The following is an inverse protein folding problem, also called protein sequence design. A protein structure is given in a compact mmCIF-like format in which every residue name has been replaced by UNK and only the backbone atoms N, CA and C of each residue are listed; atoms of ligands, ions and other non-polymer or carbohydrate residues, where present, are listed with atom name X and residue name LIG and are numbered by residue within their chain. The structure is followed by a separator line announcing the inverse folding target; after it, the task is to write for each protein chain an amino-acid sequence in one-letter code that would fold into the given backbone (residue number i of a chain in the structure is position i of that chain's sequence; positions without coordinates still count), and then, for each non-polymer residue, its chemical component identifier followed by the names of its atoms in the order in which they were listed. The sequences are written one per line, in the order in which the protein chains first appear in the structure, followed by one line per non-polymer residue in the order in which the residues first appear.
data_IF_954368702087
#
_entry.id   IF_954368702087
#
_cell.length_a   1.000
_cell.length_b   1.000
_cell.length_c   1.000
_cell.angle_alpha   90.00
_cell.angle_beta   90.00
_cell.angle_gamma   90.00
#
_symmetry.space_group_name_H-M   'P 1'
#
loop_
_entity.id
_entity.type
_entity.pdbx_description
1 polymer ?
#
# COMPACT_ATOMS: atom_id res chain seq x y z
N UNK A 1 -19.50 11.62 -17.68
CA UNK A 1 -20.02 9.97 -17.18
C UNK A 1 -21.22 10.10 -15.61
N UNK A 2 -21.97 9.06 -15.68
CA UNK A 2 -22.95 9.62 -14.62
C UNK A 2 -22.46 8.26 -13.79
N UNK A 3 -23.33 8.66 -12.64
CA UNK A 3 -23.19 8.45 -11.38
C UNK A 3 -24.03 7.84 -10.98
N UNK A 4 -24.42 6.19 -11.12
CA UNK A 4 -25.89 5.32 -11.61
C UNK A 4 -26.22 5.30 -9.66
N UNK A 5 -24.97 4.96 -8.73
CA UNK A 5 -25.62 4.77 -7.24
C UNK A 5 -24.50 5.37 -6.57
N UNK A 6 -24.16 5.59 -4.92
CA UNK A 6 -23.55 5.55 -3.93
C UNK A 6 -23.42 4.86 -2.83
N UNK A 7 -22.38 3.43 -2.67
CA UNK A 7 -23.12 2.47 -1.77
C UNK A 7 -21.70 2.19 -0.60
N UNK A 8 -21.95 1.69 0.53
CA UNK A 8 -20.84 2.06 1.48
C UNK A 8 -20.37 0.74 1.44
N UNK A 9 -19.26 0.43 1.43
CA UNK A 9 -18.54 -1.22 1.47
C UNK A 9 -18.88 -2.04 2.59
N UNK A 10 -18.85 -3.22 2.55
CA UNK A 10 -19.72 -4.45 3.34
C UNK A 10 -18.44 -4.75 3.71
N UNK A 11 -17.08 -4.55 3.23
CA UNK A 11 -15.67 -5.50 3.69
C UNK A 11 -14.91 -4.35 4.14
N UNK A 12 -15.03 -3.66 3.42
CA UNK A 12 -13.93 -2.45 4.57
C UNK A 12 -14.55 -1.11 5.37
N UNK A 13 -14.37 -0.89 6.34
CA UNK A 13 -14.80 0.30 7.06
C UNK A 13 -14.47 1.53 6.29
N UNK A 14 -14.97 2.96 6.36
CA UNK A 14 -14.75 4.01 5.52
C UNK A 14 -14.26 3.20 3.91
N UNK A 15 -14.89 2.61 3.47
CA UNK A 15 -14.60 2.76 1.89
C UNK A 15 -16.07 2.69 1.15
N UNK A 16 -16.02 3.75 0.11
CA UNK A 16 -17.84 3.72 -0.67
C UNK A 16 -17.35 2.79 -1.83
N UNK A 17 -18.42 2.50 -2.43
CA UNK A 17 -18.30 2.18 -4.05
C UNK A 17 -19.02 2.86 -4.66
N UNK A 18 -18.68 3.80 -5.73
CA UNK A 18 -19.06 4.10 -6.51
C UNK A 18 -19.62 3.80 -7.88
N UNK A 19 -20.36 3.22 -8.73
CA UNK A 19 -21.09 2.56 -9.71
C UNK A 19 -21.56 3.74 -10.27
N UNK A 20 -20.89 3.04 -11.99
CA UNK A 20 -20.77 4.51 -12.86
C UNK A 20 -21.55 4.07 -13.81
N UNK A 21 -21.82 4.38 -14.87
CA UNK A 21 -23.28 3.84 -16.10
C UNK A 21 -22.96 2.89 -17.16
N UNK A 22 -21.51 3.03 -16.89
CA UNK A 22 -20.75 2.47 -18.20
C UNK A 22 -20.80 0.70 -17.37
N UNK A 23 -21.07 0.51 -16.17
CA UNK A 23 -21.13 -0.47 -15.33
C UNK A 23 -19.68 -0.87 -14.55
N UNK A 24 -18.64 0.19 -15.06
CA UNK A 24 -17.49 0.43 -13.74
C UNK A 24 -17.65 0.62 -12.01
N UNK A 25 -16.74 0.20 -11.26
CA UNK A 25 -17.30 0.44 -10.31
C UNK A 25 -15.87 1.12 -9.17
N UNK A 26 -15.65 2.27 -8.92
CA UNK A 26 -14.63 3.07 -8.44
C UNK A 26 -14.64 2.61 -6.97
N UNK A 27 -13.70 2.75 -5.86
CA UNK A 27 -13.49 1.96 -4.76
C UNK A 27 -12.79 3.43 -4.23
N UNK A 28 -13.46 4.37 -3.47
CA UNK A 28 -13.27 5.75 -3.21
C UNK A 28 -13.48 5.68 -1.22
N UNK A 29 -12.91 6.76 -0.45
CA UNK A 29 -12.98 7.13 0.52
C UNK A 29 -13.68 7.62 0.73
N UNK A 30 -14.08 7.72 2.25
CA UNK A 30 -15.41 9.12 2.92
C UNK A 30 -14.78 10.39 2.25
N UNK A 31 -13.35 10.51 2.80
CA UNK A 31 -13.04 11.83 2.42
C UNK A 31 -12.87 11.87 0.88
N UNK A 32 -12.65 11.06 0.07
CA UNK A 32 -12.71 11.64 -1.42
C UNK A 32 -14.28 12.16 -1.91
N UNK A 33 -15.08 11.24 -1.50
CA UNK A 33 -16.71 11.32 -1.70
C UNK A 33 -16.91 12.73 -1.53
N UNK A 34 -16.30 13.17 -0.07
CA UNK A 34 -17.00 14.28 0.59
C UNK A 34 -15.55 15.84 -0.40
N UNK A 35 -14.64 15.40 -0.91
CA UNK A 35 -13.97 16.49 -1.58
C UNK A 35 -14.28 16.30 -3.13
N UNK A 36 -14.93 15.50 -3.82
CA UNK A 36 -15.25 15.48 -4.89
C UNK A 36 -16.52 15.93 -5.26
N UNK A 37 -17.38 16.10 -4.00
CA UNK A 37 -18.85 16.56 -3.78
C UNK A 37 -19.44 15.52 -4.79
N UNK A 38 -19.71 14.22 -4.63
CA UNK A 38 -20.14 12.93 -5.24
C UNK A 38 -21.26 12.83 -4.32
N UNK A 39 -22.40 12.36 -6.06
CA UNK A 39 -24.09 12.30 -5.38
C UNK A 39 -24.25 11.33 -6.75
N UNK A 40 -25.19 10.51 -6.43
CA UNK A 40 -26.17 9.54 -6.82
C UNK A 40 -26.62 9.99 -8.41
N UNK A 41 -26.63 9.64 -9.78
CA UNK A 41 -27.57 10.69 -10.36
C UNK A 41 -26.14 12.02 -11.20
N UNK A 42 -24.97 12.29 -10.44
CA UNK A 42 -24.43 12.95 -11.13
C UNK A 42 -24.01 13.22 -11.85
N UNK A 43 -23.26 14.02 -13.05
CA UNK A 43 -22.38 13.91 -14.19
C UNK A 43 -21.25 14.44 -13.75
N UNK A 44 -20.22 13.40 -14.40
CA UNK A 44 -18.65 14.02 -14.36
C UNK A 44 -18.24 14.15 -15.34
N UNK A 45 -17.64 15.01 -15.84
CA UNK A 45 -16.77 15.48 -16.88
C UNK A 45 -15.23 14.49 -17.21
N UNK A 46 -14.71 14.40 -17.83
CA UNK A 46 -13.76 13.33 -18.06
C UNK A 46 -12.44 14.07 -17.64
N UNK A 47 -11.81 15.19 -16.90
CA UNK A 47 -11.18 15.76 -16.33
C UNK A 47 -11.47 15.31 -14.55
N UNK A 48 -12.65 15.73 -14.29
CA UNK A 48 -13.02 15.05 -12.99
C UNK A 48 -12.97 13.74 -12.73
N UNK A 49 -13.47 13.11 -14.02
CA UNK A 49 -13.62 11.41 -13.63
C UNK A 49 -11.94 10.84 -13.64
N UNK A 50 -10.95 11.20 -14.67
CA UNK A 50 -10.04 11.06 -14.34
C UNK A 50 -9.04 11.35 -12.98
N UNK A 51 -9.24 12.50 -12.36
CA UNK A 51 -8.65 12.84 -11.36
C UNK A 51 -9.38 12.13 -10.16
N UNK A 52 -10.25 11.66 -10.11
CA UNK A 52 -11.20 10.83 -9.19
C UNK A 52 -10.13 9.27 -9.49
N UNK A 53 -10.45 8.81 -10.49
CA UNK A 53 -9.10 7.73 -10.40
C UNK A 53 -8.25 7.39 -9.81
N UNK A 54 -7.58 8.57 -10.13
CA UNK A 54 -6.07 8.88 -9.79
C UNK A 54 -5.98 8.58 -8.48
N UNK A 55 -6.84 9.71 -7.39
CA UNK A 55 -6.94 9.58 -6.11
C UNK A 55 -7.37 8.11 -5.71
N UNK A 56 -8.34 7.89 -6.56
CA UNK A 56 -9.06 6.43 -5.73
C UNK A 56 -7.81 5.28 -5.49
N UNK A 57 -6.83 5.26 -6.82
CA UNK A 57 -6.15 4.43 -7.21
C UNK A 57 -4.82 4.50 -5.98
N UNK A 58 -4.61 6.11 -5.72
CA UNK A 58 -3.70 6.20 -4.71
C UNK A 58 -4.05 5.27 -3.17
N UNK A 59 -5.27 5.67 -3.11
CA UNK A 59 -5.80 5.77 -1.99
C UNK A 59 -6.28 3.82 -1.60
N UNK A 60 -6.21 3.16 -2.51
CA UNK A 60 -7.04 1.71 -2.21
C UNK A 60 -4.73 1.14 -2.40
N UNK A 61 -4.15 1.57 -3.39
CA UNK A 61 -2.49 1.18 -3.21
C UNK A 61 -2.30 1.28 -1.43
N UNK A 62 -2.75 2.31 -0.70
CA UNK A 62 -2.31 2.99 0.46
C UNK A 62 -2.74 1.84 1.64
N UNK A 63 -4.22 1.85 0.99
CA UNK A 63 -5.07 0.52 1.99
C UNK A 63 -4.76 -0.47 2.12
N UNK A 64 -3.96 -1.04 1.07
CA UNK A 64 -3.46 -2.67 0.25
C UNK A 64 -1.93 -2.68 1.31
N UNK A 65 -1.37 -2.06 1.06
CA UNK A 65 -0.03 -1.43 2.06
C UNK A 65 0.37 -1.88 3.01
N UNK A 66 -0.90 -1.09 3.64
CA UNK A 66 -1.26 -0.75 5.01
C UNK A 66 -1.46 -2.14 5.54
N UNK A 67 -2.41 -2.79 5.09
CA UNK A 67 -2.92 -3.84 5.46
C UNK A 67 -1.53 -5.52 5.20
N UNK A 68 -1.06 -5.17 4.25
CA UNK A 68 0.22 -5.94 4.23
C UNK A 68 0.96 -6.15 5.56
N UNK A 69 1.34 -4.73 5.71
CA UNK A 69 2.45 -4.10 7.01
C UNK A 69 1.75 -4.47 8.18
N UNK A 70 0.55 -4.83 8.39
CA UNK A 70 -0.18 -4.99 9.50
C UNK A 70 -0.62 -6.77 9.78
N UNK A 71 -0.77 -7.10 8.91
CA UNK A 71 -0.59 -8.67 8.47
C UNK A 71 0.78 -9.46 9.43
N UNK A 72 2.07 -8.61 9.19
CA UNK A 72 3.14 -9.38 9.37
C UNK A 72 4.58 -8.20 8.98
N UNK A 73 5.57 -8.02 9.90
CA UNK A 73 6.53 -7.21 9.56
C UNK A 73 6.98 -7.80 8.17
N UNK A 74 7.68 -6.47 6.99
CA UNK A 74 8.34 -6.58 5.96
C UNK A 74 9.10 -5.72 5.57
N UNK A 75 10.20 -6.06 4.91
CA UNK A 75 11.36 -5.38 4.75
C UNK A 75 10.28 -3.86 3.64
N UNK A 76 10.46 -3.07 3.15
CA UNK A 76 10.28 -1.74 2.22
C UNK A 76 10.30 -2.96 0.98
N UNK A 77 11.22 -3.38 0.51
CA UNK A 77 11.40 -3.87 -0.94
C UNK A 77 10.63 -4.71 -0.87
N UNK A 78 10.28 -5.94 -0.22
CA UNK A 78 9.77 -7.11 0.13
C UNK A 78 7.91 -6.16 0.02
N UNK A 79 7.47 -5.10 0.17
CA UNK A 79 6.34 -4.56 -0.13
C UNK A 79 6.14 -4.01 -1.15
N UNK A 80 7.03 -3.57 -1.36
CA UNK A 80 6.95 -3.11 -3.11
C UNK A 80 6.69 -3.99 -3.96
N UNK A 81 7.71 -4.91 -3.69
CA UNK A 81 7.48 -6.21 -4.74
C UNK A 81 5.94 -6.12 -4.97
N UNK A 82 5.57 -6.89 -3.63
CA UNK A 82 4.39 -7.52 -3.06
C UNK A 82 2.85 -6.42 -4.28
N UNK A 83 3.40 -5.33 -3.88
CA UNK A 83 2.22 -4.42 -4.64
C UNK A 83 2.00 -4.26 -5.97
N UNK A 84 3.55 -4.58 -6.16
CA UNK A 84 3.72 -4.61 -7.89
C UNK A 84 2.84 -5.81 -8.30
N UNK A 85 3.04 -7.48 -7.48
CA UNK A 85 2.51 -8.39 -7.79
C UNK A 85 0.92 -8.14 -7.52
N UNK A 86 0.57 -7.02 -7.02
CA UNK A 86 -1.32 -6.79 -7.28
C UNK A 86 -1.23 -6.18 -8.19
N UNK A 87 -0.49 -5.43 -9.15
CA UNK A 87 -0.56 -4.32 -10.15
C UNK A 87 -0.37 -3.74 -9.87
N UNK A 88 0.34 -2.63 -9.05
CA UNK A 88 0.65 -1.23 -8.50
C UNK A 88 1.91 -1.41 -9.53
N UNK A 89 1.59 -0.30 -10.20
CA UNK A 89 3.06 0.44 -10.95
C UNK A 89 4.56 -0.04 -9.73
N UNK A 90 5.48 0.33 -10.17
CA UNK A 90 6.92 0.86 -9.82
C UNK A 90 6.75 2.34 -8.71
N UNK A 91 6.26 3.20 -9.70
CA UNK A 91 6.01 4.46 -8.70
C UNK A 91 4.88 4.56 -7.78
N UNK A 92 3.64 4.05 -7.88
CA UNK A 92 2.85 3.89 -6.86
C UNK A 92 3.17 2.72 -5.82
N UNK A 93 3.92 1.65 -5.74
CA UNK A 93 4.57 1.07 -4.84
C UNK A 93 5.59 1.80 -4.05
N UNK A 94 6.48 2.53 -4.66
CA UNK A 94 7.30 3.80 -3.58
C UNK A 94 6.85 4.35 -3.05
N UNK A 95 6.02 4.84 -3.71
CA UNK A 95 4.63 6.20 -3.14
C UNK A 95 4.23 5.42 -1.56
N UNK A 96 3.91 4.27 -1.37
CA UNK A 96 2.89 3.88 -0.88
C UNK A 96 4.10 3.34 -0.07
N UNK A 97 5.09 2.70 0.14
CA UNK A 97 6.39 2.60 0.86
C UNK A 97 6.84 3.47 1.46
N UNK A 98 7.11 4.77 0.98
CA UNK A 98 7.56 6.14 1.64
C UNK A 98 6.18 6.85 2.81
N UNK A 99 5.41 6.69 2.16
CA UNK A 99 4.50 6.81 2.98
C UNK A 99 4.19 6.67 4.16
N UNK A 100 4.44 4.62 4.14
CA UNK A 100 4.18 3.91 5.16
C UNK A 100 5.68 4.61 6.32
N UNK A 101 6.21 4.52 5.50
CA UNK A 101 7.94 4.52 6.84
C UNK A 101 8.11 6.53 7.45
N UNK A 102 7.48 7.25 6.58
CA UNK A 102 6.91 8.06 7.12
C UNK A 102 5.83 8.22 8.11
N UNK A 103 5.23 7.04 8.87
CA UNK A 103 4.21 7.31 9.72
C UNK A 103 4.78 6.47 10.37
N UNK A 104 6.09 5.22 9.95
CA UNK A 104 6.97 4.67 11.13
C UNK A 104 5.59 3.57 11.29
N UNK A 105 5.10 2.92 10.16
CA UNK A 105 4.51 1.63 9.48
C UNK A 105 5.45 0.77 9.25
N UNK A 106 7.07 1.47 8.55
CA UNK A 106 7.64 0.60 7.92
C UNK A 106 9.27 0.63 8.53
N UNK A 107 9.75 0.26 8.85
CA UNK A 107 11.20 0.48 9.52
C UNK A 107 11.98 -0.58 9.12
N UNK A 108 12.64 -0.66 8.02
CA UNK A 108 13.85 -1.58 7.41
C UNK A 108 14.72 -1.56 8.62
N UNK A 109 15.34 -0.84 9.17
CA UNK A 109 16.21 -1.10 10.37
C UNK A 109 15.84 -1.39 11.21
N UNK A 110 14.46 -1.52 11.81
CA UNK A 110 14.09 -2.28 12.90
C UNK A 110 13.75 -3.65 12.27
N UNK A 111 13.22 -3.94 10.81
CA UNK A 111 13.48 -5.34 10.40
C UNK A 111 14.62 -6.01 9.78
N UNK A 112 15.73 -5.41 10.13
CA UNK A 112 17.14 -5.82 9.87
C UNK A 112 17.55 -6.48 10.81
N UNK A 113 17.43 -5.88 12.21
CA UNK A 113 17.51 -6.20 13.71
C UNK A 113 16.61 -7.63 13.98
N UNK A 114 15.80 -7.58 13.95
CA UNK A 114 14.98 -8.21 14.09
C UNK A 114 15.05 -9.74 13.14
N UNK A 115 15.49 -9.48 11.74
CA UNK A 115 16.20 -10.69 11.25
C UNK A 115 17.07 -11.23 11.55
N UNK A 116 18.03 -10.48 11.98
CA UNK A 116 19.45 -10.33 12.24
C UNK A 116 19.37 -11.28 13.99
N UNK A 117 18.69 -10.91 14.88
CA UNK A 117 18.05 -12.01 15.80
C UNK A 117 17.69 -13.24 15.73
N UNK A 118 16.60 -13.24 14.49
CA UNK A 118 16.68 -14.54 14.27
C UNK A 118 17.16 -15.56 13.49
N UNK A 119 18.39 -15.03 12.79
CA UNK A 119 19.46 -15.40 12.32
C UNK A 119 19.87 -16.63 13.45
N UNK A 120 20.43 -15.53 14.51
CA UNK A 120 21.03 -15.79 15.58
C UNK A 120 20.33 -17.25 16.52
N UNK A 121 19.11 -17.21 16.84
CA UNK A 121 18.12 -17.86 16.93
C UNK A 121 18.31 -19.38 16.78
N UNK A 122 18.26 -19.27 15.27
CA UNK A 122 18.28 -20.26 13.99
C UNK A 122 19.78 -20.96 14.16
N UNK A 123 20.93 -20.39 14.70
CA UNK A 123 21.94 -20.81 14.91
C UNK A 123 22.82 -20.25 13.23
N UNK A 124 22.39 -19.66 12.26
CA UNK A 124 23.12 -18.63 11.07
C UNK A 124 24.58 -18.26 11.49
N UNK A 125 25.32 -18.33 10.81
CA UNK A 125 26.65 -17.49 10.80
C UNK A 125 26.82 -16.91 10.41
N UNK A 126 27.39 -15.50 10.63
CA UNK A 126 27.31 -13.53 10.03
C UNK A 126 26.76 -14.15 8.66
N UNK A 127 27.55 -14.78 7.37
CA UNK A 127 27.56 -14.78 6.06
C UNK A 127 25.84 -15.14 6.02
N UNK A 128 25.62 -16.06 6.25
CA UNK A 128 24.38 -15.99 5.98
C UNK A 128 23.11 -15.41 6.86
N UNK A 129 23.47 -14.36 7.74
CA UNK A 129 22.40 -13.92 7.92
C UNK A 129 22.70 -11.93 6.97
N UNK A 130 23.79 -11.75 6.70
CA UNK A 130 23.97 -10.83 5.49
C UNK A 130 23.57 -11.02 4.08
N UNK A 131 23.38 -12.14 3.89
CA UNK A 131 22.37 -13.00 2.41
C UNK A 131 21.63 -12.39 2.84
N UNK A 132 20.60 -12.85 3.78
CA UNK A 132 19.58 -12.44 4.23
C UNK A 132 18.95 -11.15 3.93
N UNK A 133 19.83 -10.64 4.45
CA UNK A 133 19.27 -9.11 4.44
C UNK A 133 19.61 -8.82 3.13
N UNK A 134 20.75 -9.41 2.43
CA UNK A 134 20.32 -8.26 0.75
C UNK A 134 19.45 -8.88 0.31
N UNK A 135 19.05 -10.39 0.56
CA UNK A 135 17.76 -10.59 0.01
C UNK A 135 16.23 -9.99 -0.15
N UNK A 136 16.47 -9.17 1.22
CA UNK A 136 14.92 -8.43 1.91
C UNK A 136 15.67 -6.94 1.74
N UNK A 137 16.75 -6.92 0.94
CA UNK A 137 17.16 -5.32 0.49
C UNK A 137 17.11 -4.47 2.01
N UNK A 138 18.20 -5.00 2.55
CA UNK A 138 18.32 -4.36 4.27
C UNK A 138 19.79 -4.45 4.27
N UNK A 139 20.72 -4.69 3.37
CA UNK A 139 22.15 -4.54 3.56
C UNK A 139 22.89 -3.33 3.90
N UNK A 140 22.43 -2.55 4.14
CA UNK A 140 23.28 -1.01 4.67
C UNK A 140 22.62 -1.18 6.01
N UNK A 141 22.22 -1.96 6.45
CA UNK A 141 22.09 -2.35 7.96
C UNK A 141 22.69 -3.43 8.67
N UNK A 142 24.15 -3.84 7.42
CA UNK A 142 24.65 -4.92 7.73
C UNK A 142 25.33 -4.70 9.69
N UNK A 143 25.88 -3.44 9.93
CA UNK A 143 26.39 -2.77 10.92
C UNK A 143 25.79 -3.47 12.13
N UNK A 144 24.60 -3.32 12.03
CA UNK A 144 23.95 -3.36 13.14
C UNK A 144 23.76 -5.06 13.53
N UNK A 145 24.27 -5.78 12.51
CA UNK A 145 24.02 -7.67 12.38
C UNK A 145 25.32 -7.54 13.25
N UNK A 146 26.79 -7.31 12.90
CA UNK A 146 27.71 -7.26 13.64
C UNK A 146 28.07 -7.52 15.36
#
# INVERSE_FOLDING_TARGET
MRIDRIEASKHKRGRVLVFLADGSLLKVTEQELLTFGLRSGDELDEETLTRLKEAAGVSNIKTTAADLVGRRAMSRRDLEKKLQEKGASETEARYAGEWLEAIGALDDGAYAAALVRHCGDMGYGPRRAREKLREKGCLLYTSAAA
#
